data_IF_610411319509
#
_entry.id   IF_610411319509
#
_cell.length_a   1.000
_cell.length_b   1.000
_cell.length_c   1.000
_cell.angle_alpha   90.00
_cell.angle_beta   90.00
_cell.angle_gamma   90.00
#
_symmetry.space_group_name_H-M   'P 1'
#
loop_
_entity.id
_entity.type
_entity.pdbx_description
1 polymer ?
#
# COMPACT_ATOMS: atom_id res chain seq x y z
N UNK A 1 -4.09 19.65 38.43
CA UNK A 1 -3.27 18.17 38.27
C UNK A 1 -3.98 17.50 37.50
N UNK A 2 -5.24 17.07 38.58
CA UNK A 2 -6.13 15.95 37.64
C UNK A 2 -7.02 16.28 36.14
N UNK A 3 -7.08 17.09 35.91
CA UNK A 3 -7.57 17.14 34.32
C UNK A 3 -6.20 17.58 33.18
N UNK A 4 -4.96 17.96 33.28
CA UNK A 4 -4.10 17.85 32.99
C UNK A 4 -3.43 16.18 32.99
N UNK A 5 -3.73 15.20 33.64
CA UNK A 5 -3.71 13.95 33.77
C UNK A 5 -4.64 13.28 32.99
N UNK A 6 -5.63 13.39 32.53
CA UNK A 6 -6.77 13.22 31.82
C UNK A 6 -5.99 13.16 30.46
N UNK A 7 -6.00 14.47 30.15
CA UNK A 7 -5.95 14.57 28.81
C UNK A 7 -4.62 14.27 28.37
N UNK A 8 -3.60 13.96 29.17
CA UNK A 8 -2.26 13.40 28.67
C UNK A 8 -2.38 11.64 28.56
N UNK A 9 -3.26 11.34 29.10
CA UNK A 9 -3.74 9.90 29.31
C UNK A 9 -4.61 9.50 28.08
N UNK A 10 -5.32 10.24 27.29
CA UNK A 10 -5.96 10.52 25.95
C UNK A 10 -5.45 10.51 25.23
N UNK A 11 -4.43 11.50 25.15
CA UNK A 11 -3.21 11.73 24.25
C UNK A 11 -2.44 10.75 24.08
N UNK A 12 -2.12 9.92 24.76
CA UNK A 12 -1.19 8.32 24.83
C UNK A 12 -1.92 7.52 24.19
N UNK A 13 -3.30 7.29 24.56
CA UNK A 13 -4.33 6.25 24.00
C UNK A 13 -4.54 6.71 22.51
N UNK A 14 -4.39 7.90 22.20
CA UNK A 14 -4.72 8.11 20.54
C UNK A 14 -3.62 7.64 19.95
N UNK A 15 -2.39 7.89 20.41
CA UNK A 15 -1.33 7.75 20.07
C UNK A 15 -0.82 6.24 19.95
N UNK A 16 -1.15 5.69 20.73
CA UNK A 16 -1.35 4.03 20.99
C UNK A 16 -2.09 3.55 19.61
N UNK A 17 -3.21 4.09 19.23
CA UNK A 17 -4.16 3.37 18.49
C UNK A 17 -3.77 4.00 17.02
N UNK A 18 -3.01 4.83 17.00
CA UNK A 18 -2.67 4.98 15.19
C UNK A 18 -1.41 4.23 14.99
N UNK A 19 -0.52 4.25 16.16
CA UNK A 19 0.87 3.23 16.13
C UNK A 19 0.38 1.73 15.77
N UNK A 20 -0.74 1.53 16.30
CA UNK A 20 -0.98 0.14 16.23
C UNK A 20 -1.95 -0.28 14.89
N UNK A 21 -2.64 0.86 14.36
CA UNK A 21 -3.24 0.57 12.88
C UNK A 21 -1.74 -0.03 11.96
N UNK A 22 -0.86 0.91 11.72
CA UNK A 22 0.18 0.93 10.54
C UNK A 22 0.64 -0.44 10.58
N UNK A 23 1.32 -1.30 12.00
CA UNK A 23 1.54 -2.52 11.59
C UNK A 23 0.79 -3.73 11.29
N UNK A 24 -0.80 -3.29 11.73
CA UNK A 24 -1.41 -4.18 11.67
C UNK A 24 -2.07 -4.05 9.72
N UNK A 25 -2.15 -2.89 9.30
CA UNK A 25 -2.47 -2.63 7.80
C UNK A 25 -1.42 -3.15 6.82
N UNK A 26 0.24 -3.18 7.62
CA UNK A 26 1.50 -3.86 6.61
C UNK A 26 0.86 -5.08 6.62
N UNK A 27 0.60 -6.01 7.95
CA UNK A 27 0.11 -7.20 7.72
C UNK A 27 -0.86 -8.15 7.01
N UNK A 28 -1.85 -6.63 6.81
CA UNK A 28 -3.16 -6.92 5.94
C UNK A 28 -2.64 -6.98 4.39
N UNK A 29 -1.63 -6.11 4.09
CA UNK A 29 -1.30 -6.12 3.02
C UNK A 29 -0.57 -6.96 2.17
N UNK A 30 0.40 -7.63 3.01
CA UNK A 30 1.09 -8.41 2.73
C UNK A 30 0.39 -10.08 2.73
N UNK A 31 -0.88 -10.29 3.31
CA UNK A 31 -1.94 -11.27 3.31
C UNK A 31 -2.39 -11.02 1.89
N UNK A 32 -2.91 -10.17 1.67
CA UNK A 32 -3.66 -9.62 0.30
C UNK A 32 -2.48 -9.87 -0.71
N UNK A 33 -1.42 -9.75 -0.87
CA UNK A 33 -0.32 -10.19 -1.67
C UNK A 33 -0.34 -11.37 -1.77
N UNK A 34 -0.09 -11.95 -0.79
CA UNK A 34 0.07 -13.57 -0.57
C UNK A 34 -0.99 -14.93 -1.56
N UNK A 35 -2.33 -14.03 -1.04
CA UNK A 35 -3.62 -14.60 -1.51
C UNK A 35 -3.55 -14.31 -3.18
N UNK A 36 -2.82 -12.85 -3.64
CA UNK A 36 -2.91 -12.87 -5.02
C UNK A 36 -1.78 -13.53 -5.96
N UNK A 37 -0.93 -13.54 -4.85
CA UNK A 37 0.79 -14.59 -5.69
C UNK A 37 -0.05 -15.95 -5.78
N UNK A 38 -0.81 -16.69 -4.91
CA UNK A 38 -1.26 -18.28 -4.91
C UNK A 38 -2.27 -18.51 -5.76
N UNK A 39 -2.80 -17.30 -6.68
CA UNK A 39 -3.76 -16.97 -7.60
C UNK A 39 -3.17 -17.01 -9.03
N UNK A 40 -1.86 -16.63 -8.86
CA UNK A 40 -0.79 -16.33 -10.02
C UNK A 40 -0.69 -17.49 -11.18
N UNK A 41 -0.77 -18.87 -10.64
CA UNK A 41 -0.90 -19.67 -11.55
C UNK A 41 -1.81 -19.96 -12.29
N UNK A 42 -3.43 -19.53 -11.59
CA UNK A 42 -4.59 -19.80 -12.70
C UNK A 42 -5.00 -18.58 -13.18
N UNK A 43 -4.88 -17.18 -12.42
CA UNK A 43 -5.13 -16.18 -13.49
C UNK A 43 -4.21 -15.40 -14.06
N UNK A 44 -3.32 -15.66 -13.93
CA UNK A 44 -1.30 -15.22 -14.70
C UNK A 44 -1.17 -13.72 -13.92
N UNK A 45 -0.12 -13.24 -14.60
CA UNK A 45 0.89 -12.52 -13.57
C UNK A 45 0.22 -11.16 -13.65
N UNK A 46 -0.56 -10.64 -14.86
CA UNK A 46 -1.64 -9.43 -15.63
C UNK A 46 -2.49 -9.68 -15.84
N UNK A 47 -2.90 -8.27 -16.07
CA UNK A 47 -4.71 -8.01 -16.64
C UNK A 47 -4.88 -6.62 -17.07
N UNK A 48 -6.06 -6.07 -17.34
CA UNK A 48 -5.99 -4.97 -18.38
C UNK A 48 -5.63 -4.18 -17.35
N UNK A 49 -5.87 -3.90 -15.84
CA UNK A 49 -5.94 -3.19 -15.29
C UNK A 49 -4.48 -2.62 -15.04
N UNK A 50 -3.40 -4.02 -14.46
CA UNK A 50 -1.93 -3.41 -14.85
C UNK A 50 -1.24 -3.01 -15.81
N UNK A 51 -2.22 -3.60 -17.01
CA UNK A 51 -1.59 -3.27 -18.45
C UNK A 51 -1.70 -1.76 -18.59
N UNK A 52 -2.91 -1.06 -18.60
CA UNK A 52 -2.99 0.18 -18.60
C UNK A 52 -2.23 1.12 -17.52
N UNK A 53 -2.46 0.29 -16.45
CA UNK A 53 -1.44 1.35 -15.65
C UNK A 53 0.19 1.04 -15.96
N UNK A 54 0.70 0.45 -15.95
CA UNK A 54 2.16 0.43 -16.78
C UNK A 54 1.86 1.35 -18.23
N UNK A 55 1.40 1.14 -18.87
CA UNK A 55 1.55 2.28 -20.46
C UNK A 55 1.09 3.36 -20.12
N UNK A 56 0.31 3.54 -18.88
CA UNK A 56 0.22 4.85 -18.37
C UNK A 56 1.35 5.68 -17.50
N UNK A 57 2.16 4.27 -16.88
CA UNK A 57 3.18 5.35 -16.38
C UNK A 57 4.60 5.20 -17.11
N UNK A 58 4.78 4.23 -18.59
CA UNK A 58 5.23 4.41 -19.32
C UNK A 58 5.73 5.50 -20.21
N UNK A 59 4.24 6.20 -20.59
CA UNK A 59 3.82 7.65 -21.37
C UNK A 59 4.58 8.34 -20.58
N UNK A 60 4.42 8.61 -18.75
CA UNK A 60 4.88 9.72 -18.32
C UNK A 60 6.16 9.91 -17.94
N UNK A 61 6.90 7.93 -17.95
CA UNK A 61 8.49 8.12 -17.17
C UNK A 61 8.98 6.86 -18.34
N UNK A 62 9.53 7.35 -19.17
CA UNK A 62 10.56 6.46 -19.95
C UNK A 62 11.03 4.99 -19.15
N UNK A 63 11.75 5.46 -17.82
CA UNK A 63 12.63 4.32 -17.66
C UNK A 63 11.80 3.57 -16.37
N UNK A 64 10.07 3.77 -16.44
CA UNK A 64 9.48 2.80 -15.81
C UNK A 64 9.29 1.38 -15.85
N UNK A 65 9.63 0.75 -15.14
CA UNK A 65 9.59 -0.85 -14.54
C UNK A 65 8.19 -1.33 -14.93
N UNK A 66 8.12 -2.23 -15.55
CA UNK A 66 6.87 -2.93 -16.18
C UNK A 66 6.37 -3.49 -14.44
N UNK A 67 5.53 -3.28 -14.01
CA UNK A 67 4.90 -4.19 -12.61
C UNK A 67 4.01 -4.95 -12.93
N UNK A 68 3.84 -6.75 -12.34
CA UNK A 68 2.96 -7.41 -12.47
C UNK A 68 1.27 -7.07 -11.52
N UNK A 69 0.35 -7.69 -11.68
CA UNK A 69 -1.18 -7.64 -10.91
C UNK A 69 -0.64 -7.27 -9.49
N UNK A 70 -0.02 -8.71 -9.09
CA UNK A 70 0.15 -8.06 -7.43
C UNK A 70 1.02 -7.56 -7.27
N UNK A 71 2.26 -7.30 -7.72
CA UNK A 71 2.57 -5.88 -7.55
C UNK A 71 1.51 -4.88 -7.24
N UNK A 72 1.23 -4.43 -8.13
CA UNK A 72 -0.02 -3.27 -7.94
C UNK A 72 -0.72 -3.48 -7.11
N UNK A 73 -1.32 -4.53 -6.56
CA UNK A 73 -2.09 -5.02 -5.81
C UNK A 73 -1.41 -4.33 -4.54
N UNK A 74 -0.31 -5.11 -4.34
CA UNK A 74 0.52 -4.74 -2.83
C UNK A 74 0.85 -3.21 -2.81
N UNK A 75 1.29 -2.88 -3.86
CA UNK A 75 1.50 -1.24 -4.05
C UNK A 75 0.33 -0.23 -3.74
N UNK A 76 -0.71 -0.79 -4.17
CA UNK A 76 -2.08 0.34 -3.89
C UNK A 76 -2.33 0.14 -2.62
N UNK A 77 -2.38 -1.27 -1.97
CA UNK A 77 -2.88 -1.30 -0.65
C UNK A 77 -1.69 -0.47 0.31
N UNK A 78 -0.43 -0.99 0.25
CA UNK A 78 0.79 -0.18 0.96
C UNK A 78 0.64 1.93 1.13
N UNK A 79 0.20 1.88 -0.28
CA UNK A 79 0.15 3.55 -0.46
C UNK A 79 -1.80 3.75 0.02
N UNK A 80 -2.49 3.27 0.01
CA UNK A 80 -4.05 3.53 0.76
C UNK A 80 -4.00 3.05 1.81
N UNK A 81 -3.95 2.18 2.40
CA UNK A 81 -3.83 1.94 3.65
C UNK A 81 -2.82 2.12 4.88
N UNK A 82 -1.74 2.24 4.01
CA UNK A 82 -0.25 2.14 5.33
C UNK A 82 0.22 3.88 5.00
N UNK A 83 0.22 4.43 3.93
CA UNK A 83 0.52 5.68 3.71
C UNK A 83 -0.50 7.13 3.67
N UNK A 84 -2.14 6.51 3.21
CA UNK A 84 -3.06 7.14 3.19
C UNK A 84 -2.72 8.43 2.13
N UNK A 85 -1.66 7.65 0.62
CA UNK A 85 -1.79 8.53 -0.14
C UNK A 85 -2.34 8.27 -1.42
N UNK A 86 -2.49 8.85 -2.53
CA UNK A 86 -3.05 8.56 -3.99
C UNK A 86 -1.94 7.43 -4.60
N UNK A 87 -3.03 6.42 -5.67
CA UNK A 87 -1.99 5.47 -6.30
C UNK A 87 -1.28 6.32 -7.60
N UNK A 88 -0.38 6.83 -7.56
CA UNK A 88 0.10 7.84 -8.61
C UNK A 88 1.74 6.83 -8.90
N UNK A 89 2.15 7.13 -10.30
CA UNK A 89 3.18 5.70 -10.75
C UNK A 89 4.58 6.25 -9.67
N UNK A 90 4.51 7.58 -8.85
CA UNK A 90 5.82 7.59 -8.17
C UNK A 90 5.19 6.84 -7.11
N UNK A 91 4.01 7.36 -6.01
CA UNK A 91 3.68 6.55 -5.11
C UNK A 91 4.09 4.98 -4.67
N UNK A 92 3.53 4.60 -6.37
CA UNK A 92 3.65 2.65 -6.66
C UNK A 92 5.21 2.26 -6.85
N UNK A 93 5.86 3.10 -7.41
CA UNK A 93 7.36 2.58 -7.64
C UNK A 93 8.08 2.74 -6.18
N UNK A 94 7.39 3.83 -5.41
CA UNK A 94 7.95 4.49 -3.93
C UNK A 94 7.77 3.24 -2.89
N UNK A 95 6.32 2.68 -3.00
CA UNK A 95 5.61 1.00 -2.21
C UNK A 95 6.77 0.41 -2.85
N UNK A 96 7.19 -0.39 -4.21
CA UNK A 96 7.75 -1.36 -4.22
C UNK A 96 9.23 -1.05 -4.27
N UNK A 97 9.99 -0.20 -3.97
CA UNK A 97 10.96 -0.24 -3.99
C UNK A 97 12.57 0.20 -5.45
N UNK A 98 11.34 0.58 -6.21
CA UNK A 98 11.73 0.82 -8.08
C UNK A 98 11.85 2.33 -8.43
#
# INVERSE_FOLDING_TARGET
MSKLVLVLAICCLLVTQILSQDAENRRFCDRLTQDCVSQQGTVGTADDTVNIFNDHCRRNDRTWQRITRCQLVRASCIVTMVRCDNVTCKNVARALGT
#
